data_IF_235690554782
#
_entry.id   IF_235690554782
#
_cell.length_a   1.000
_cell.length_b   1.000
_cell.length_c   1.000
_cell.angle_alpha   90.00
_cell.angle_beta   90.00
_cell.angle_gamma   90.00
#
_symmetry.space_group_name_H-M   'P 1'
#
loop_
_entity.id
_entity.type
_entity.pdbx_description
1 polymer ?
#
# COMPACT_ATOMS: atom_id res chain seq x y z
N UNK A 1 13.04 -21.91 -29.30
CA UNK A 1 13.97 -21.28 -29.96
C UNK A 1 15.17 -21.13 -29.34
N UNK A 2 16.31 -20.94 -30.15
CA UNK A 2 17.31 -20.90 -29.50
C UNK A 2 17.69 -19.94 -29.29
N UNK A 3 18.11 -19.24 -28.10
CA UNK A 3 18.69 -18.14 -27.37
C UNK A 3 19.65 -17.09 -28.30
N UNK A 4 18.89 -16.13 -28.90
CA UNK A 4 19.98 -15.23 -29.13
C UNK A 4 20.38 -14.53 -28.57
N UNK A 5 22.12 -14.66 -29.19
CA UNK A 5 23.10 -14.05 -28.51
C UNK A 5 23.94 -12.86 -28.79
N UNK A 6 23.99 -12.06 -28.22
CA UNK A 6 24.26 -10.45 -28.43
C UNK A 6 25.63 -10.13 -27.62
N UNK A 7 26.43 -8.93 -27.61
CA UNK A 7 27.36 -8.53 -27.11
C UNK A 7 27.48 -7.13 -26.72
N UNK A 8 28.16 -6.75 -25.39
CA UNK A 8 27.62 -5.27 -25.40
C UNK A 8 29.62 -4.49 -26.10
N UNK A 9 27.94 -3.78 -26.37
CA UNK A 9 28.74 -2.28 -26.95
C UNK A 9 29.05 -1.00 -26.13
N UNK A 10 28.25 -0.75 -24.94
CA UNK A 10 28.31 0.35 -24.43
C UNK A 10 28.14 0.06 -23.21
N UNK A 11 28.42 0.79 -22.47
CA UNK A 11 27.76 0.71 -20.74
C UNK A 11 27.31 2.16 -20.24
N UNK A 12 26.24 3.18 -20.24
CA UNK A 12 26.64 4.04 -19.74
C UNK A 12 25.36 4.21 -18.22
N UNK A 13 25.96 4.02 -17.42
CA UNK A 13 25.65 3.99 -15.86
C UNK A 13 25.00 2.71 -15.73
N UNK A 14 23.34 2.39 -15.44
CA UNK A 14 22.16 1.90 -15.61
C UNK A 14 21.78 1.37 -16.76
N UNK A 15 22.37 1.71 -18.00
CA UNK A 15 22.07 1.58 -19.05
C UNK A 15 23.20 0.71 -19.92
N UNK A 16 23.00 -0.53 -20.91
CA UNK A 16 23.67 -1.37 -21.30
C UNK A 16 23.45 -1.50 -22.81
N UNK A 17 23.93 -1.32 -23.70
CA UNK A 17 23.43 -1.10 -25.62
C UNK A 17 24.35 -2.49 -25.87
N UNK A 18 23.49 -3.33 -26.45
CA UNK A 18 24.06 -4.77 -26.56
C UNK A 18 23.39 -4.92 -28.04
N UNK A 19 24.47 -5.08 -28.92
CA UNK A 19 24.48 -5.64 -30.29
C UNK A 19 24.04 -7.46 -30.46
N UNK A 20 22.87 -7.80 -31.37
CA UNK A 20 22.99 -8.70 -31.49
C UNK A 20 23.47 -9.15 -33.39
N UNK A 21 22.46 -10.80 -33.32
CA UNK A 21 23.00 -11.06 -35.17
C UNK A 21 21.58 -10.21 -35.70
N UNK A 22 21.21 -11.28 -36.69
CA UNK A 22 19.64 -10.95 -37.24
C UNK A 22 18.53 -11.14 -36.43
N UNK A 23 18.25 -11.68 -35.17
CA UNK A 23 17.29 -11.92 -34.65
C UNK A 23 17.43 -10.96 -33.06
N UNK A 24 16.68 -9.51 -33.24
CA UNK A 24 16.98 -8.90 -32.06
C UNK A 24 15.63 -9.38 -31.47
N UNK A 25 16.58 -9.26 -30.25
CA UNK A 25 15.22 -9.29 -28.78
C UNK A 25 13.82 -8.39 -28.76
N UNK A 26 12.85 -8.51 -28.66
CA UNK A 26 11.66 -7.97 -28.38
C UNK A 26 11.59 -7.11 -27.37
N UNK A 27 11.36 -5.38 -27.16
CA UNK A 27 11.22 -4.75 -26.28
C UNK A 27 10.73 -5.37 -25.41
N UNK A 28 10.99 -4.88 -23.93
CA UNK A 28 10.33 -5.98 -22.23
C UNK A 28 11.34 -6.93 -22.22
N UNK A 29 11.93 -7.87 -23.11
CA UNK A 29 12.41 -9.38 -23.36
C UNK A 29 13.57 -8.68 -21.94
N UNK A 30 13.32 -9.74 -21.04
CA UNK A 30 14.92 -10.39 -19.84
C UNK A 30 16.21 -10.46 -20.82
N UNK A 31 17.55 -9.91 -20.88
CA UNK A 31 18.49 -10.50 -20.99
C UNK A 31 19.64 -10.77 -19.87
N UNK A 32 20.44 -11.65 -19.86
CA UNK A 32 21.60 -11.73 -19.18
C UNK A 32 22.46 -12.19 -19.31
N UNK A 33 23.62 -11.80 -18.85
CA UNK A 33 25.09 -11.65 -18.92
C UNK A 33 25.69 -11.63 -16.94
N UNK A 34 26.34 -12.44 -17.26
CA UNK A 34 27.74 -12.86 -15.99
C UNK A 34 28.47 -11.40 -15.55
N UNK A 35 28.40 -10.63 -14.65
CA UNK A 35 28.56 -9.70 -13.67
C UNK A 35 29.25 -10.06 -12.76
N UNK A 36 31.05 -10.35 -12.71
CA UNK A 36 31.77 -10.73 -11.50
C UNK A 36 31.09 -12.27 -10.78
N UNK A 37 31.06 -13.10 -11.66
CA UNK A 37 30.22 -14.19 -10.76
C UNK A 37 28.66 -13.85 -10.74
N UNK A 38 28.19 -13.16 -11.16
CA UNK A 38 26.55 -12.87 -10.20
C UNK A 38 26.18 -12.91 -12.03
N UNK A 39 24.69 -12.92 -11.59
CA UNK A 39 24.08 -12.99 -13.35
C UNK A 39 23.32 -11.99 -13.14
N UNK A 40 23.55 -10.83 -13.96
CA UNK A 40 23.03 -9.47 -13.97
C UNK A 40 22.01 -9.57 -14.89
N UNK A 41 20.70 -9.56 -14.63
CA UNK A 41 19.17 -9.40 -15.52
C UNK A 41 19.05 -7.83 -16.24
N UNK A 42 18.99 -8.00 -17.28
CA UNK A 42 19.03 -6.33 -17.94
C UNK A 42 17.52 -6.45 -19.12
N UNK A 43 16.72 -5.40 -18.85
CA UNK A 43 15.58 -5.49 -19.70
C UNK A 43 15.84 -4.42 -21.12
N UNK A 44 15.12 -4.98 -21.91
CA UNK A 44 15.13 -4.49 -24.04
C UNK A 44 14.11 -3.41 -23.40
N UNK A 45 14.51 -2.15 -23.40
CA UNK A 45 14.04 -0.93 -23.66
C UNK A 45 13.55 -0.24 -24.53
N UNK A 46 14.65 -0.48 -25.78
CA UNK A 46 14.47 0.41 -27.21
C UNK A 46 15.16 -0.40 -28.34
N UNK A 47 15.57 -0.33 -29.52
CA UNK A 47 15.47 -0.53 -30.65
C UNK A 47 16.19 0.37 -31.15
N UNK A 48 17.97 0.36 -31.37
CA UNK A 48 18.85 1.73 -31.63
C UNK A 48 18.94 1.87 -33.29
N UNK A 49 18.57 1.02 -34.02
CA UNK A 49 18.98 -0.07 -35.10
C UNK A 49 20.06 -0.77 -35.20
N UNK A 50 20.92 -1.31 -36.76
CA UNK A 50 21.97 -1.83 -36.42
C UNK A 50 22.06 -2.89 -35.95
N UNK A 51 20.98 -3.42 -35.74
CA UNK A 51 20.77 -4.83 -34.41
C UNK A 51 21.36 -4.68 -33.01
N UNK A 52 20.94 -3.41 -32.98
CA UNK A 52 21.81 -2.85 -31.37
C UNK A 52 20.47 -2.60 -30.76
N UNK A 53 20.36 -3.26 -29.29
CA UNK A 53 19.14 -3.02 -28.52
C UNK A 53 20.12 -2.22 -27.15
N UNK A 54 19.11 -0.89 -26.65
CA UNK A 54 19.32 -0.50 -25.89
C UNK A 54 18.78 -1.11 -24.47
N UNK A 55 19.04 -1.08 -23.15
CA UNK A 55 18.71 -1.96 -22.35
C UNK A 55 18.76 -1.43 -20.63
N UNK A 56 17.94 -1.78 -20.04
CA UNK A 56 18.19 -1.34 -18.67
C UNK A 56 18.52 -2.55 -17.65
N UNK A 57 19.71 -1.55 -16.37
CA UNK A 57 20.41 -3.26 -15.84
C UNK A 57 19.38 -2.80 -14.27
N UNK A 58 18.89 -4.57 -14.30
CA UNK A 58 18.24 -4.75 -12.79
C UNK A 58 19.20 -4.49 -11.75
N UNK A 59 20.29 -4.72 -11.40
CA UNK A 59 21.50 -4.62 -10.64
C UNK A 59 22.72 -3.75 -11.19
N UNK A 60 24.08 -3.34 -10.33
CA UNK A 60 24.85 -2.59 -10.36
C UNK A 60 25.60 -3.55 -11.84
N UNK A 61 26.05 -1.96 -12.36
CA UNK A 61 26.77 -2.19 -13.82
C UNK A 61 28.55 -2.31 -13.96
N UNK A 62 28.70 -2.19 -12.81
CA UNK A 62 30.10 -1.82 -12.71
C UNK A 62 30.68 -3.29 -12.87
N UNK A 63 31.81 -3.25 -13.63
CA UNK A 63 32.52 -4.56 -13.80
C UNK A 63 31.99 -5.49 -15.46
N UNK A 64 30.90 -5.03 -16.19
CA UNK A 64 31.13 -4.88 -17.35
C UNK A 64 31.67 -4.48 -18.45
N UNK A 65 32.57 -5.51 -19.53
CA UNK A 65 33.02 -5.25 -20.42
C UNK A 65 32.29 -4.90 -21.47
N UNK A 66 32.77 -3.90 -22.47
CA UNK A 66 32.54 -4.15 -24.09
C UNK A 66 32.98 -5.56 -24.61
N UNK A 67 32.25 -6.10 -25.80
CA UNK A 67 32.52 -7.34 -26.43
C UNK A 67 31.95 -8.58 -25.15
N UNK A 68 32.01 -8.24 -24.16
CA UNK A 68 31.18 -9.63 -23.16
C UNK A 68 29.64 -9.91 -23.83
N UNK A 69 29.78 -10.91 -23.86
CA UNK A 69 28.31 -11.68 -24.17
C UNK A 69 27.19 -11.65 -23.37
N UNK A 70 26.19 -11.55 -24.16
CA UNK A 70 24.56 -11.44 -23.41
C UNK A 70 23.67 -12.06 -23.97
N UNK A 71 22.96 -13.38 -23.66
CA UNK A 71 21.87 -14.07 -23.81
C UNK A 71 20.39 -13.60 -23.62
N UNK A 72 19.83 -13.53 -24.26
CA UNK A 72 18.01 -13.57 -24.58
C UNK A 72 17.46 -14.74 -23.92
N UNK A 73 16.66 -14.35 -22.68
CA UNK A 73 15.87 -15.13 -22.45
C UNK A 73 14.71 -15.71 -22.89
N UNK A 74 14.49 -15.13 -23.95
CA UNK A 74 13.08 -15.17 -25.06
C UNK A 74 11.86 -15.15 -24.12
N UNK A 75 11.76 -14.17 -23.23
CA UNK A 75 10.90 -13.38 -22.78
C UNK A 75 11.22 -12.67 -21.63
N UNK A 76 10.29 -11.96 -20.93
CA UNK A 76 10.53 -10.75 -19.84
C UNK A 76 10.62 -11.59 -18.87
N UNK A 77 11.43 -10.30 -17.85
CA UNK A 77 11.60 -10.85 -16.31
C UNK A 77 10.46 -11.71 -15.92
N UNK A 78 10.86 -13.09 -14.80
CA UNK A 78 9.89 -14.06 -15.03
C UNK A 78 10.63 -14.03 -13.17
N UNK A 79 9.38 -13.63 -12.27
CA UNK A 79 9.45 -14.15 -11.02
C UNK A 79 9.23 -15.52 -10.54
N UNK A 80 9.15 -16.25 -9.24
CA UNK A 80 8.87 -17.23 -8.98
C UNK A 80 7.60 -16.46 -8.38
N UNK A 81 5.78 -17.38 -8.28
CA UNK A 81 4.81 -17.22 -7.41
C UNK A 81 3.97 -18.09 -7.26
N UNK A 82 3.10 -18.16 -6.10
CA UNK A 82 2.31 -18.84 -5.39
C UNK A 82 3.15 -18.98 -4.10
N UNK A 83 2.61 -20.14 -3.02
CA UNK A 83 2.75 -20.53 -1.33
C UNK A 83 4.48 -20.56 -0.99
N UNK A 84 5.27 -21.02 -2.00
CA UNK A 84 6.41 -20.91 -1.62
C UNK A 84 7.07 -19.28 -1.52
N UNK A 85 6.69 -18.37 -1.85
CA UNK A 85 6.88 -16.97 -2.08
C UNK A 85 6.24 -16.56 -0.54
N UNK A 86 5.20 -17.03 0.19
CA UNK A 86 4.83 -16.74 1.69
C UNK A 86 6.24 -16.53 2.51
N UNK A 87 5.76 -15.61 3.57
CA UNK A 87 7.33 -15.35 4.65
C UNK A 87 8.31 -15.01 3.71
N UNK A 88 8.56 -14.48 2.84
CA UNK A 88 10.07 -14.55 1.43
C UNK A 88 9.90 -13.08 1.28
N UNK A 89 11.31 -12.60 1.18
CA UNK A 89 11.95 -11.32 0.66
C UNK A 89 12.32 -11.39 -0.81
N UNK A 90 11.71 -11.40 -1.94
CA UNK A 90 12.70 -11.30 -3.02
C UNK A 90 13.03 -10.28 -3.53
N UNK A 91 14.21 -9.71 -4.71
CA UNK A 91 14.28 -9.11 -5.74
C UNK A 91 13.59 -8.78 -6.41
N UNK A 92 13.74 -8.44 -7.40
CA UNK A 92 13.31 -7.54 -8.64
C UNK A 92 12.77 -8.69 -9.70
N UNK A 93 14.33 -9.43 -9.23
CA UNK A 93 13.97 -10.14 -10.65
C UNK A 93 13.43 -12.03 -10.00
N UNK A 94 12.96 -11.93 -8.78
CA UNK A 94 12.32 -13.14 -8.03
C UNK A 94 13.44 -14.14 -6.90
N UNK A 95 14.39 -13.26 -7.14
CA UNK A 95 15.91 -14.14 -6.22
C UNK A 95 15.50 -13.58 -4.65
N UNK A 96 15.66 -14.65 -3.81
CA UNK A 96 15.44 -14.14 -2.34
C UNK A 96 16.79 -13.45 -1.68
N UNK A 97 16.64 -12.72 -1.03
CA UNK A 97 17.81 -11.76 -0.43
C UNK A 97 17.36 -11.58 1.34
N UNK A 98 16.44 -12.81 2.06
CA UNK A 98 16.35 -13.36 3.22
C UNK A 98 17.23 -14.01 3.90
N UNK A 99 18.06 -14.82 3.08
CA UNK A 99 19.10 -15.43 3.46
C UNK A 99 18.30 -16.71 4.08
N UNK A 100 17.06 -17.16 3.45
CA UNK A 100 16.23 -18.20 3.73
C UNK A 100 16.68 -19.39 2.47
N UNK A 101 17.51 -19.46 1.83
CA UNK A 101 17.72 -20.62 0.64
C UNK A 101 16.80 -20.06 -0.27
N UNK A 102 17.23 -20.64 -1.21
CA UNK A 102 16.15 -20.95 -2.46
C UNK A 102 14.49 -21.05 -2.46
N UNK A 103 13.51 -20.07 -3.26
CA UNK A 103 12.44 -20.18 -3.11
C UNK A 103 11.88 -21.80 -3.53
N UNK A 104 10.89 -22.20 -2.86
CA UNK A 104 10.47 -23.47 -3.29
C UNK A 104 9.07 -23.07 -4.13
N UNK A 105 9.28 -23.12 -5.17
CA UNK A 105 8.37 -22.51 -6.40
C UNK A 105 8.77 -23.38 -7.53
N UNK A 106 8.05 -23.71 -7.83
CA UNK A 106 7.98 -24.35 -9.44
C UNK A 106 7.19 -23.55 -10.57
N UNK A 107 6.91 -22.80 -9.79
CA UNK A 107 6.07 -21.56 -11.16
C UNK A 107 6.63 -20.68 -10.84
N UNK A 108 6.69 -19.53 -12.58
CA UNK A 108 7.10 -18.73 -12.58
C UNK A 108 6.66 -17.87 -13.51
N UNK A 109 6.12 -16.60 -13.48
CA UNK A 109 5.02 -15.71 -14.06
C UNK A 109 6.17 -14.42 -14.59
N UNK A 110 5.90 -13.99 -15.59
CA UNK A 110 6.59 -12.59 -16.26
C UNK A 110 5.88 -11.50 -15.51
N UNK A 111 6.90 -10.58 -15.42
CA UNK A 111 6.25 -9.38 -14.74
C UNK A 111 5.52 -8.24 -15.53
N UNK A 112 5.43 -8.78 -16.72
CA UNK A 112 5.05 -7.66 -17.66
C UNK A 112 3.26 -8.42 -17.89
N UNK A 113 1.82 -8.60 -17.27
CA UNK A 113 1.21 -8.70 -17.34
C UNK A 113 0.04 -7.75 -18.01
N UNK A 114 -1.00 -8.20 -18.97
CA UNK A 114 -1.95 -6.98 -19.07
C UNK A 114 -2.96 -7.15 -18.21
N UNK A 115 -3.89 -5.79 -17.72
CA UNK A 115 -4.85 -5.95 -17.29
C UNK A 115 -6.00 -6.81 -17.61
N UNK A 116 -6.69 -7.14 -16.29
CA UNK A 116 -7.56 -8.47 -17.11
C UNK A 116 -8.50 -7.47 -17.99
N UNK A 117 -9.37 -8.92 -18.74
CA UNK A 117 -10.01 -8.52 -19.69
C UNK A 117 -11.34 -7.95 -19.48
N UNK A 118 -12.03 -7.39 -19.92
CA UNK A 118 -13.72 -6.30 -19.06
C UNK A 118 -14.31 -7.60 -18.95
N UNK A 119 -14.26 -8.61 -19.83
CA UNK A 119 -15.66 -9.86 -19.51
C UNK A 119 -14.76 -10.50 -18.05
N UNK A 120 -13.87 -10.07 -17.97
CA UNK A 120 -13.11 -11.08 -16.53
C UNK A 120 -13.77 -10.38 -15.20
N UNK A 121 -13.34 -8.89 -15.34
CA UNK A 121 -13.60 -7.70 -14.34
C UNK A 121 -15.02 -7.98 -13.57
N UNK A 122 -15.06 -7.72 -12.11
CA UNK A 122 -16.27 -8.01 -11.21
C UNK A 122 -17.11 -6.29 -11.42
N UNK A 123 -18.04 -6.37 -11.69
CA UNK A 123 -18.64 -4.94 -11.97
C UNK A 123 -19.63 -4.86 -10.11
N UNK A 124 -19.31 -5.45 -9.44
CA UNK A 124 -19.94 -5.96 -8.23
C UNK A 124 -19.09 -4.41 -7.23
N UNK A 125 -20.15 -3.55 -6.40
CA UNK A 125 -18.92 -2.98 -5.71
C UNK A 125 -19.53 -3.39 -4.51
N UNK A 126 -18.28 -3.58 -3.56
CA UNK A 126 -18.60 -4.26 -2.05
C UNK A 126 -17.69 -3.66 -1.76
N UNK A 127 -17.76 -3.46 -0.19
CA UNK A 127 -16.78 -3.00 0.90
C UNK A 127 -16.01 -4.01 0.97
N UNK A 128 -14.73 -3.79 1.55
CA UNK A 128 -13.68 -4.27 2.53
C UNK A 128 -13.78 -4.31 3.55
N UNK A 129 -14.15 -4.59 4.50
CA UNK A 129 -14.65 -4.65 5.53
C UNK A 129 -13.28 -5.04 6.31
N UNK A 130 -12.67 -3.62 6.77
CA UNK A 130 -11.27 -4.05 7.58
C UNK A 130 -11.36 -4.13 9.02
N UNK A 131 -12.17 -4.42 9.96
CA UNK A 131 -12.67 -4.27 11.19
C UNK A 131 -12.09 -2.97 12.24
N UNK A 132 -11.60 -2.08 11.48
CA UNK A 132 -11.34 -0.42 11.83
C UNK A 132 -11.93 0.66 11.75
N UNK A 133 -13.04 0.45 12.55
CA UNK A 133 -13.55 1.69 13.05
C UNK A 133 -13.62 3.20 12.45
N UNK A 134 -12.90 3.49 12.17
CA UNK A 134 -12.65 4.75 11.28
C UNK A 134 -12.26 4.89 10.13
N UNK A 135 -11.92 3.92 9.57
CA UNK A 135 -11.72 3.59 8.00
C UNK A 135 -12.92 2.75 7.62
N UNK A 136 -13.85 1.82 8.14
CA UNK A 136 -14.81 1.35 8.17
C UNK A 136 -15.76 2.01 7.85
N UNK A 137 -16.23 2.94 9.06
CA UNK A 137 -17.29 4.20 9.10
C UNK A 137 -16.90 5.60 7.77
N UNK A 138 -15.97 6.20 8.13
CA UNK A 138 -15.38 7.51 7.01
C UNK A 138 -15.19 7.48 6.16
N UNK A 139 -14.20 6.30 5.58
CA UNK A 139 -13.75 5.88 4.43
C UNK A 139 -13.35 4.79 4.11
N UNK A 140 -14.51 4.05 4.10
CA UNK A 140 -14.44 2.17 3.50
C UNK A 140 -13.80 2.02 2.69
N UNK A 141 -12.98 0.94 2.44
CA UNK A 141 -12.18 0.25 1.09
C UNK A 141 -13.04 -0.20 0.30
N UNK A 142 -13.15 0.00 -1.32
CA UNK A 142 -13.64 -0.47 -1.79
C UNK A 142 -12.62 -2.15 -2.76
N UNK A 143 -13.54 -3.23 -2.42
CA UNK A 143 -12.76 -4.51 -2.84
C UNK A 143 -12.32 -4.43 -4.13
N UNK A 144 -10.98 -4.46 -4.39
CA UNK A 144 -10.90 -4.49 -5.81
C UNK A 144 -9.82 -2.88 -6.30
N UNK A 145 -10.29 -2.42 -4.89
CA UNK A 145 -9.85 -0.93 -5.01
C UNK A 145 -8.53 -0.17 -4.96
N UNK A 146 -8.31 0.74 -5.06
CA UNK A 146 -7.07 1.64 -5.05
C UNK A 146 -7.00 2.84 -4.05
N UNK A 147 -6.64 2.44 -3.16
CA UNK A 147 -6.74 3.47 -1.77
C UNK A 147 -4.92 3.53 -1.57
N UNK A 148 -5.32 5.62 -1.75
CA UNK A 148 -3.83 6.39 -1.31
C UNK A 148 -3.47 6.32 -0.05
N UNK A 149 -2.49 5.96 0.96
CA UNK A 149 -2.64 6.12 2.05
C UNK A 149 -1.36 7.75 2.23
N UNK A 150 -1.98 8.28 3.11
CA UNK A 150 -1.05 9.52 3.55
C UNK A 150 -0.67 10.04 4.83
N UNK A 151 0.24 10.11 4.98
CA UNK A 151 1.23 10.82 6.29
C UNK A 151 3.14 10.49 6.58
N UNK A 152 2.68 11.06 7.40
CA UNK A 152 4.58 11.74 7.78
C UNK A 152 5.35 10.61 8.42
N UNK A 153 6.00 10.97 8.94
CA UNK A 153 7.12 10.24 9.37
C UNK A 153 6.43 9.92 10.98
N UNK A 154 6.49 8.70 11.65
CA UNK A 154 6.12 8.63 13.15
C UNK A 154 4.47 8.22 13.52
N UNK A 155 3.53 8.66 12.68
CA UNK A 155 2.19 8.83 12.67
C UNK A 155 1.57 7.15 12.55
N UNK A 156 2.32 6.12 12.73
CA UNK A 156 2.01 4.68 13.09
C UNK A 156 1.28 4.56 11.48
N UNK A 157 2.04 4.49 10.17
CA UNK A 157 1.86 3.75 8.81
C UNK A 157 1.92 2.37 8.64
N UNK A 158 3.37 2.27 9.52
CA UNK A 158 3.10 0.65 9.61
C UNK A 158 2.36 -0.29 10.22
N UNK A 159 2.23 0.35 11.17
CA UNK A 159 1.42 -0.29 12.37
C UNK A 159 0.62 -0.72 11.92
N UNK A 160 -0.70 0.62 10.94
CA UNK A 160 -1.84 0.15 10.11
C UNK A 160 -1.41 -0.75 8.78
N UNK A 161 -0.53 -0.63 8.20
CA UNK A 161 -0.30 -1.74 7.33
C UNK A 161 -0.33 -3.40 7.92
N UNK A 162 0.27 -3.21 8.93
CA UNK A 162 0.72 -3.95 9.42
C UNK A 162 -0.60 -5.11 10.44
N UNK A 163 -1.59 -4.12 10.58
CA UNK A 163 -2.83 -4.43 11.55
C UNK A 163 -3.97 -4.86 9.95
N UNK A 164 -4.12 -3.84 9.07
CA UNK A 164 -4.80 -4.44 7.67
C UNK A 164 -4.12 -5.68 7.15
N UNK A 165 -3.29 -6.27 6.85
CA UNK A 165 -2.45 -7.76 6.54
C UNK A 165 -3.10 -8.18 7.29
N UNK A 166 -3.09 -8.19 9.31
CA UNK A 166 -3.33 -9.01 9.89
C UNK A 166 -4.99 -9.17 9.87
N UNK A 167 -5.69 -8.04 9.63
CA UNK A 167 -7.38 -8.29 9.44
C UNK A 167 -8.05 -9.01 8.54
N UNK A 168 -7.56 -8.60 7.38
CA UNK A 168 -7.44 -9.77 6.04
C UNK A 168 -7.40 -10.82 6.18
N UNK A 169 -6.47 -11.31 6.53
CA UNK A 169 -6.13 -12.77 6.83
C UNK A 169 -6.91 -13.07 7.75
N UNK A 170 -7.34 -12.70 8.86
CA UNK A 170 -8.55 -13.13 9.79
C UNK A 170 -9.85 -13.28 9.28
N UNK A 171 -10.28 -12.05 8.44
CA UNK A 171 -11.43 -12.27 7.91
C UNK A 171 -11.84 -13.01 6.84
N UNK A 172 -11.08 -12.25 5.70
CA UNK A 172 -11.55 -12.62 4.17
C UNK A 172 -10.54 -14.08 4.22
N UNK A 173 -9.46 -14.91 5.17
CA UNK A 173 -8.54 -15.92 4.98
C UNK A 173 -7.91 -15.49 3.24
N UNK A 174 -7.79 -14.05 3.11
CA UNK A 174 -6.83 -13.85 2.06
C UNK A 174 -5.01 -13.39 2.44
N UNK A 175 -4.48 -13.31 1.37
CA UNK A 175 -2.83 -13.04 1.54
C UNK A 175 -2.47 -11.58 1.29
N UNK A 176 -1.50 -11.29 1.44
CA UNK A 176 -1.19 -9.52 1.45
C UNK A 176 0.22 -10.35 0.62
N UNK A 177 0.44 -9.14 -0.56
CA UNK A 177 1.81 -8.67 -1.01
C UNK A 177 2.26 -7.74 -0.61
N UNK A 178 3.74 -7.38 -0.26
CA UNK A 178 4.23 -5.65 0.24
C UNK A 178 5.07 -5.67 -0.76
N UNK A 179 5.29 -4.55 -1.36
CA UNK A 179 6.28 -4.30 -2.99
C UNK A 179 6.76 -2.95 -1.94
N UNK A 180 8.23 -2.85 -1.17
CA UNK A 180 9.20 -1.97 -0.99
C UNK A 180 9.71 -1.19 -2.12
N UNK A 181 9.32 -0.29 -2.57
CA UNK A 181 9.90 1.12 -3.67
C UNK A 181 10.50 1.45 -3.51
N UNK A 182 11.83 2.06 -3.10
CA UNK A 182 12.72 2.86 -3.29
C UNK A 182 12.93 3.86 -1.69
N UNK A 183 12.69 2.93 -1.00
CA UNK A 183 12.65 2.88 0.56
C UNK A 183 13.96 2.53 1.16
N UNK A 184 14.08 3.14 2.32
CA UNK A 184 15.31 2.81 2.89
C UNK A 184 15.51 1.25 3.44
N UNK A 185 16.70 0.66 3.23
CA UNK A 185 16.63 -0.60 3.87
C UNK A 185 16.69 -1.12 5.09
N UNK A 186 16.88 -0.02 5.74
CA UNK A 186 17.08 -0.04 7.54
C UNK A 186 15.35 -0.16 7.37
N UNK A 187 14.51 0.14 7.19
CA UNK A 187 13.03 0.64 7.46
C UNK A 187 12.59 -1.24 6.98
N UNK A 188 12.73 -1.40 5.73
CA UNK A 188 12.51 -2.66 5.07
C UNK A 188 12.64 -3.51 5.79
N UNK A 189 13.72 -3.47 6.34
CA UNK A 189 14.34 -4.94 7.78
C UNK A 189 13.26 -4.55 8.98
N UNK A 190 13.28 -3.36 9.45
CA UNK A 190 12.68 -3.22 10.50
C UNK A 190 11.52 -3.80 10.29
N UNK A 191 10.46 -3.36 9.31
CA UNK A 191 8.99 -4.27 8.78
C UNK A 191 9.27 -5.47 8.63
N UNK A 192 10.26 -5.89 8.39
CA UNK A 192 10.17 -7.35 8.42
C UNK A 192 10.12 -8.08 9.96
N UNK A 193 11.14 -7.44 10.43
CA UNK A 193 10.78 -8.09 12.07
C UNK A 193 9.66 -8.18 12.78
N UNK A 194 9.48 -7.02 12.82
CA UNK A 194 8.18 -6.40 13.55
C UNK A 194 6.83 -7.35 12.96
N UNK A 195 6.99 -7.67 11.61
CA UNK A 195 5.71 -8.59 11.35
C UNK A 195 6.13 -10.27 11.72
N UNK A 196 7.51 -10.77 11.86
CA UNK A 196 7.92 -11.78 12.74
C UNK A 196 7.44 -11.51 14.60
N UNK A 197 7.45 -10.16 14.93
CA UNK A 197 7.49 -10.47 16.14
C UNK A 197 5.42 -10.12 16.69
N UNK A 198 4.99 -9.97 15.13
CA UNK A 198 3.21 -9.64 15.16
C UNK A 198 3.02 -11.15 15.27
N UNK A 199 3.77 -11.76 14.65
CA UNK A 199 3.22 -13.42 13.89
C UNK A 199 2.21 -13.25 12.41
N UNK A 200 2.64 -12.04 11.46
CA UNK A 200 2.15 -11.92 10.06
C UNK A 200 3.01 -12.72 9.32
N UNK A 201 4.43 -13.31 9.67
CA UNK A 201 5.19 -14.05 9.36
C UNK A 201 5.51 -15.28 10.33
N UNK A 202 5.81 -15.96 10.19
CA UNK A 202 5.89 -17.45 10.61
C UNK A 202 7.43 -17.85 10.27
N UNK A 203 8.45 -17.66 11.12
CA UNK A 203 9.83 -18.06 10.64
C UNK A 203 9.78 -19.74 10.84
N UNK A 204 9.16 -20.54 11.43
CA UNK A 204 9.52 -21.89 11.69
C UNK A 204 8.21 -22.68 10.19
N UNK A 205 7.86 -22.07 9.75
CA UNK A 205 6.67 -22.54 8.80
C UNK A 205 6.29 -21.50 7.47
N UNK A 206 7.14 -20.47 6.67
CA UNK A 206 7.10 -19.49 5.91
C UNK A 206 5.38 -20.10 5.47
N UNK A 207 5.42 -21.39 5.25
CA UNK A 207 4.07 -21.48 3.86
C UNK A 207 2.84 -20.72 4.64
N UNK A 208 2.93 -20.97 6.48
CA UNK A 208 1.66 -20.40 7.25
C UNK A 208 1.81 -18.52 7.04
N UNK A 209 3.03 -18.09 6.73
CA UNK A 209 3.22 -16.72 6.65
C UNK A 209 1.42 -16.02 6.02
N UNK A 210 1.16 -14.65 6.17
CA UNK A 210 0.34 -14.35 5.56
C UNK A 210 0.73 -13.27 4.59
N UNK A 211 2.24 -13.06 4.56
CA UNK A 211 2.47 -11.96 3.17
C UNK A 211 3.26 -12.49 2.67
N UNK A 212 3.49 -11.94 1.25
CA UNK A 212 5.31 -11.80 0.65
C UNK A 212 5.96 -10.76 0.55
N UNK A 213 6.87 -10.51 0.26
CA UNK A 213 7.37 -9.41 0.11
C UNK A 213 8.37 -9.23 -0.87
N UNK A 214 8.59 -7.87 -1.56
CA UNK A 214 9.60 -7.46 -2.48
C UNK A 214 9.90 -6.31 -2.37
N UNK A 215 11.15 -6.38 -2.16
CA UNK A 215 12.25 -4.80 -2.28
C UNK A 215 12.88 -4.72 -3.49
N UNK A 216 12.66 -3.55 -3.62
CA UNK A 216 13.48 -2.56 -4.65
C UNK A 216 14.18 -1.03 -3.88
N UNK A 217 14.87 -1.36 -2.98
CA UNK A 217 15.47 -0.18 -2.00
C UNK A 217 15.90 0.93 -2.72
N UNK A 218 16.24 1.94 -1.82
CA UNK A 218 16.71 2.83 -2.47
C UNK A 218 18.33 2.92 -2.75
N UNK A 219 19.02 2.20 -2.60
CA UNK A 219 20.13 1.76 -3.00
C UNK A 219 20.44 1.18 -3.92
N UNK A 220 19.30 0.78 -5.10
CA UNK A 220 19.41 -0.09 -5.79
C UNK A 220 19.18 0.82 -7.13
N UNK A 221 19.82 0.28 -8.42
CA UNK A 221 19.60 0.82 -9.67
C UNK A 221 18.36 1.48 -9.85
N UNK A 222 17.76 2.72 -10.99
CA UNK A 222 16.36 2.90 -11.13
C UNK A 222 15.52 2.00 -11.65
N UNK A 223 16.54 1.14 -12.92
CA UNK A 223 15.32 -0.48 -13.49
C UNK A 223 14.93 -1.44 -12.40
N UNK A 224 15.57 -1.55 -11.03
CA UNK A 224 14.92 -2.30 -10.20
C UNK A 224 14.36 -1.57 -9.74
N UNK A 225 14.27 -0.52 -8.73
CA UNK A 225 12.98 0.27 -8.47
C UNK A 225 11.60 0.57 -9.15
N UNK A 226 12.06 0.88 -10.76
CA UNK A 226 10.74 1.10 -11.54
C UNK A 226 10.26 -0.36 -11.83
N UNK A 227 10.51 -1.73 -11.51
CA UNK A 227 10.03 -2.54 -12.06
C UNK A 227 10.03 -3.56 -10.40
N UNK A 228 10.12 -3.07 -9.43
CA UNK A 228 9.96 -4.17 -7.98
C UNK A 228 8.65 -3.91 -7.59
N UNK A 229 7.60 -2.81 -8.23
CA UNK A 229 6.06 -3.06 -7.58
C UNK A 229 5.28 -3.51 -8.68
N UNK A 230 5.81 -3.70 -9.94
CA UNK A 230 5.55 -5.22 -11.28
C UNK A 230 5.86 -6.76 -10.60
N UNK A 231 6.94 -6.74 -10.13
CA UNK A 231 7.05 -8.37 -9.42
C UNK A 231 6.26 -8.54 -8.37
N UNK A 232 5.62 -7.46 -7.06
CA UNK A 232 4.99 -7.79 -6.42
C UNK A 232 3.58 -7.90 -7.26
N UNK A 233 2.89 -7.25 -7.66
CA UNK A 233 1.77 -7.22 -8.52
C UNK A 233 1.50 -8.53 -9.21
N UNK A 234 2.62 -8.94 -9.61
CA UNK A 234 2.49 -10.62 -10.26
C UNK A 234 2.43 -11.42 -9.38
N UNK A 235 2.84 -11.37 -8.27
CA UNK A 235 2.30 -12.25 -7.00
C UNK A 235 1.09 -12.44 -6.33
N UNK A 236 0.78 -10.94 -6.76
CA UNK A 236 -0.50 -10.56 -5.93
C UNK A 236 -1.80 -11.18 -7.05
N UNK A 237 -1.56 -11.28 -8.44
CA UNK A 237 -1.87 -11.19 -9.66
C UNK A 237 -2.20 -13.24 -9.19
N UNK A 238 -0.87 -13.89 -9.24
CA UNK A 238 -1.19 -15.31 -8.80
C UNK A 238 -2.05 -15.62 -7.59
N UNK A 239 -2.35 -14.91 -6.88
CA UNK A 239 -3.11 -15.43 -5.88
C UNK A 239 -4.08 -14.99 -5.97
N UNK A 240 -5.10 -13.62 -6.45
CA UNK A 240 -5.87 -13.57 -7.25
C UNK A 240 -6.53 -14.71 -8.24
N UNK A 241 -5.69 -15.08 -9.06
CA UNK A 241 -6.14 -15.97 -10.30
C UNK A 241 -6.34 -17.10 -9.93
N UNK A 242 -5.48 -17.85 -8.87
CA UNK A 242 -5.19 -19.26 -8.93
C UNK A 242 -5.57 -19.75 -7.42
N UNK A 243 -5.79 -19.03 -6.57
CA UNK A 243 -6.44 -19.40 -5.13
C UNK A 243 -8.01 -18.76 -4.97
N UNK A 244 -8.38 -17.93 -5.94
CA UNK A 244 -9.71 -17.07 -5.95
C UNK A 244 -9.83 -16.22 -4.65
N UNK A 245 -8.32 -15.63 -3.73
CA UNK A 245 -8.11 -14.97 -2.92
C UNK A 245 -8.45 -13.32 -3.14
N UNK A 246 -9.02 -12.69 -1.76
CA UNK A 246 -8.96 -11.67 -1.47
C UNK A 246 -7.61 -11.13 -1.53
N UNK A 247 -6.82 -10.22 -2.20
CA UNK A 247 -5.23 -9.90 -2.17
C UNK A 247 -5.28 -8.76 -1.84
N UNK A 248 -4.68 -8.43 -0.61
CA UNK A 248 -3.90 -6.70 -0.43
C UNK A 248 -2.91 -6.77 -1.10
N UNK A 249 -2.36 -5.65 -1.52
CA UNK A 249 -1.54 -5.22 -2.46
C UNK A 249 -1.11 -3.94 -1.74
N UNK A 250 0.36 -3.91 -1.15
CA UNK A 250 0.76 -2.60 -0.37
C UNK A 250 1.98 -2.18 -1.43
N UNK A 251 2.12 -1.16 -1.94
CA UNK A 251 3.32 -0.21 -2.56
C UNK A 251 3.38 0.88 -1.49
N UNK A 252 4.73 0.73 -1.28
CA UNK A 252 5.58 1.66 -0.17
C UNK A 252 7.32 1.88 -0.73
N UNK A 253 6.94 2.98 -1.73
CA UNK A 253 6.20 4.02 -2.01
C UNK A 253 5.86 4.28 -3.57
N UNK A 254 4.41 4.44 -3.62
CA UNK A 254 4.42 4.75 -5.70
C UNK A 254 5.01 5.87 -5.70
N UNK A 255 5.57 7.09 -5.19
CA UNK A 255 6.39 8.24 -5.79
C UNK A 255 7.32 7.87 -6.39
N UNK A 256 7.97 6.82 -5.96
CA UNK A 256 9.65 6.08 -5.70
C UNK A 256 9.17 5.54 -7.08
N UNK A 257 8.27 4.90 -7.53
CA UNK A 257 8.04 3.98 -8.95
C UNK A 257 7.86 5.38 -10.31
N UNK A 258 7.73 6.34 -9.92
CA UNK A 258 7.69 7.10 -10.96
C UNK A 258 8.94 7.74 -11.06
N UNK A 259 9.49 8.33 -9.79
CA UNK A 259 11.17 8.59 -9.59
C UNK A 259 11.65 7.79 -10.66
N UNK A 260 11.98 6.86 -10.62
CA UNK A 260 12.51 5.54 -11.02
C UNK A 260 12.73 5.75 -12.40
N UNK A 261 11.46 5.71 -12.60
CA UNK A 261 10.79 5.84 -14.34
C UNK A 261 11.43 7.21 -14.56
N UNK A 262 11.24 8.60 -14.24
CA UNK A 262 11.61 9.78 -14.51
C UNK A 262 13.04 9.32 -14.93
N UNK A 263 14.37 9.13 -13.68
CA UNK A 263 15.59 8.45 -13.95
C UNK A 263 16.34 7.43 -15.14
N UNK A 264 15.46 6.63 -15.55
CA UNK A 264 15.44 5.85 -16.60
C UNK A 264 15.27 6.51 -17.81
N UNK A 265 13.91 7.46 -18.01
CA UNK A 265 13.43 8.21 -19.12
C UNK A 265 14.70 8.88 -19.45
N UNK A 266 15.49 9.88 -18.89
CA UNK A 266 16.62 10.50 -18.87
C UNK A 266 17.76 9.96 -19.76
N UNK A 267 18.51 8.87 -18.65
CA UNK A 267 19.28 7.95 -19.00
C UNK A 267 18.90 6.84 -20.49
N UNK A 268 17.42 7.05 -20.77
CA UNK A 268 17.31 7.01 -22.55
C UNK A 268 17.20 7.68 -23.35
N UNK A 269 17.79 8.71 -23.17
CA UNK A 269 17.35 9.96 -23.63
C UNK A 269 16.65 10.79 -24.27
N UNK A 270 15.15 10.16 -23.63
CA UNK A 270 13.72 10.82 -23.96
C UNK A 270 13.72 12.34 -23.23
N UNK A 271 13.11 13.19 -24.58
CA UNK A 271 12.90 14.33 -23.91
C UNK A 271 11.92 14.30 -22.93
N UNK A 272 12.24 15.16 -21.69
CA UNK A 272 10.97 15.11 -20.13
C UNK A 272 10.08 16.05 -20.49
N UNK A 273 9.03 15.78 -19.49
CA UNK A 273 7.84 16.50 -19.59
C UNK A 273 7.56 17.79 -18.64
N UNK A 274 6.83 18.13 -18.41
CA UNK A 274 6.68 18.95 -17.33
C UNK A 274 7.40 18.38 -16.01
N UNK A 275 7.82 19.56 -14.87
CA UNK A 275 8.69 19.36 -14.42
C UNK A 275 9.85 18.26 -14.05
N UNK A 276 10.38 17.93 -15.54
CA UNK A 276 11.22 16.67 -15.68
C UNK A 276 10.89 15.02 -15.55
N UNK A 277 9.33 15.17 -15.77
CA UNK A 277 9.17 13.64 -15.23
C UNK A 277 9.62 12.95 -17.16
N UNK A 278 9.09 11.74 -16.87
CA UNK A 278 8.64 11.05 -18.26
C UNK A 278 7.99 11.94 -18.66
N UNK A 279 7.84 11.62 -20.36
CA UNK A 279 6.63 11.80 -20.94
C UNK A 279 5.58 10.77 -21.23
N UNK A 280 5.94 9.63 -20.68
CA UNK A 280 5.06 7.92 -20.39
C UNK A 280 4.73 7.89 -19.39
N UNK A 281 4.66 9.33 -18.20
CA UNK A 281 3.92 9.17 -16.92
C UNK A 281 3.24 8.24 -16.53
N UNK A 282 1.59 9.34 -17.53
CA UNK A 282 0.61 9.01 -17.21
C UNK A 282 0.40 7.32 -17.18
N UNK A 283 0.70 7.32 -18.78
CA UNK A 283 1.05 5.51 -19.11
C UNK A 283 1.55 4.22 -18.60
N UNK A 284 2.84 4.33 -17.70
CA UNK A 284 3.38 3.52 -16.88
C UNK A 284 2.31 3.44 -15.68
N UNK A 285 2.06 4.51 -15.03
CA UNK A 285 1.01 4.06 -13.87
C UNK A 285 -0.24 3.58 -14.27
N UNK A 286 -1.01 4.12 -15.53
CA UNK A 286 -1.96 3.31 -15.93
C UNK A 286 -2.12 1.95 -16.01
N UNK A 287 -0.67 1.33 -16.92
CA UNK A 287 -0.65 -0.10 -17.21
C UNK A 287 -0.41 -0.80 -15.94
N UNK A 288 0.58 -0.08 -13.98
CA UNK A 288 0.21 -0.74 -13.65
C UNK A 288 -1.07 -0.80 -12.73
N UNK A 289 -1.24 0.30 -12.95
CA UNK A 289 -2.93 0.91 -11.96
C UNK A 289 -4.33 -0.27 -12.72
N UNK A 290 -4.19 -0.53 -13.65
CA UNK A 290 -5.40 -1.06 -14.18
C UNK A 290 -5.13 -2.64 -14.33
N UNK A 291 -4.35 -3.26 -14.07
CA UNK A 291 -3.47 -4.65 -13.70
C UNK A 291 -4.51 -4.80 -11.88
N UNK A 292 -5.02 -4.44 -11.15
CA UNK A 292 -5.24 -3.91 -9.75
C UNK A 292 -6.83 -3.67 -10.07
N UNK A 293 -7.29 -4.79 -10.11
CA UNK A 293 -9.00 -4.95 -10.14
C UNK A 293 -9.38 -6.43 -9.46
N UNK A 294 -10.91 -6.21 -9.12
CA UNK A 294 -11.64 -6.97 -8.81
C UNK A 294 -11.90 -8.01 -10.15
N UNK A 295 -11.77 -9.13 -10.23
CA UNK A 295 -11.77 -10.27 -11.05
C UNK A 295 -13.32 -11.13 -10.72
N UNK A 296 -13.95 -12.36 -11.22
CA UNK A 296 -15.05 -13.20 -11.12
C UNK A 296 -14.29 -14.22 -9.91
N UNK A 297 -13.09 -14.24 -10.59
CA UNK A 297 -12.13 -15.30 -9.43
C UNK A 297 -11.48 -14.84 -8.20
N UNK A 298 -11.72 -13.67 -7.93
CA UNK A 298 -10.56 -13.11 -6.90
C UNK A 298 -10.64 -11.54 -6.84
N UNK A 299 -9.52 -10.75 -6.07
CA UNK A 299 -9.75 -9.04 -5.59
C UNK A 299 -8.47 -8.98 -5.33
N UNK A 300 -7.89 -7.78 -6.43
CA UNK A 300 -6.24 -7.52 -5.75
C UNK A 300 -7.03 -5.80 -5.18
N UNK A 301 -6.93 -5.76 -3.55
CA UNK A 301 -6.88 -4.16 -3.19
C UNK A 301 -5.61 -3.63 -2.76
N UNK A 302 -5.54 -2.12 -3.47
CA UNK A 302 -3.86 -1.76 -3.15
C UNK A 302 -4.04 -0.78 -1.86
N UNK A 303 -3.11 -0.75 -1.05
CA UNK A 303 -2.34 0.34 -0.79
C UNK A 303 -1.42 0.96 -0.89
N UNK A 304 -1.79 2.23 -1.04
CA UNK A 304 -0.39 2.50 -2.25
C UNK A 304 -0.20 3.93 -1.06
N UNK A 305 0.83 3.92 -0.09
CA UNK A 305 1.93 5.12 0.47
C UNK A 305 2.29 5.78 -1.13
N UNK A 306 1.44 7.37 -0.40
CA UNK A 306 2.17 8.37 -1.45
C UNK A 306 2.23 9.61 -0.86
N UNK A 307 3.80 9.69 -1.21
CA UNK A 307 4.77 10.74 -0.67
C UNK A 307 4.54 11.83 -1.77
N UNK A 308 4.11 13.26 -0.80
CA UNK A 308 3.70 14.55 -1.72
C UNK A 308 4.84 15.36 -1.43
N UNK A 309 5.54 15.68 -2.65
CA UNK A 309 7.15 16.54 -2.87
C UNK A 309 6.07 17.90 -2.89
N UNK A 310 7.46 18.74 -1.33
CA UNK A 310 6.76 19.94 -0.97
C UNK A 310 5.38 19.71 -0.64
N UNK A 311 4.91 19.24 -0.67
CA UNK A 311 3.32 19.16 0.46
C UNK A 311 2.35 20.07 -1.57
N UNK A 312 2.74 19.74 -2.55
CA UNK A 312 2.38 20.50 -3.62
C UNK A 312 1.93 19.12 -4.57
N UNK A 313 0.63 19.45 -4.14
CA UNK A 313 -0.44 18.34 -5.08
C UNK A 313 -0.84 18.67 -6.34
N UNK A 314 -0.30 19.47 -6.58
CA UNK A 314 -0.11 20.03 -8.23
C UNK A 314 0.55 19.07 -9.11
N UNK A 315 1.81 18.95 -8.22
CA UNK A 315 2.76 17.89 -8.87
C UNK A 315 2.37 17.00 -9.67
N UNK A 316 2.77 16.77 -11.13
CA UNK A 316 2.44 15.57 -11.65
C UNK A 316 2.38 14.42 -11.10
N UNK A 317 3.47 14.04 -10.17
CA UNK A 317 3.33 12.39 -9.90
C UNK A 317 2.24 12.13 -9.07
N UNK A 318 2.07 12.68 -7.99
CA UNK A 318 1.09 12.64 -7.04
C UNK A 318 -0.78 12.66 -7.98
N UNK A 319 -0.45 13.86 -8.84
CA UNK A 319 -2.33 14.08 -9.31
C UNK A 319 -2.20 12.71 -10.47
N UNK A 320 -1.36 12.27 -10.62
CA UNK A 320 -1.29 11.29 -11.97
C UNK A 320 -2.06 10.22 -10.83
N UNK A 321 -1.20 10.03 -9.61
CA UNK A 321 -1.55 8.87 -8.88
C UNK A 321 -2.95 8.83 -8.42
N UNK A 322 -3.33 10.31 -8.08
CA UNK A 322 -5.03 10.39 -7.43
C UNK A 322 -6.04 10.61 -8.15
N UNK A 323 -5.87 10.67 -9.23
CA UNK A 323 -6.89 9.87 -10.57
C UNK A 323 -7.48 8.42 -10.75
N UNK A 324 -6.09 7.81 -10.23
CA UNK A 324 -6.75 6.37 -9.97
C UNK A 324 -7.27 5.94 -8.77
N UNK A 325 -7.26 6.63 -7.79
CA UNK A 325 -7.17 6.75 -6.38
C UNK A 325 -9.09 5.99 -6.05
N UNK A 326 -9.82 5.43 -5.43
CA UNK A 326 -10.94 5.30 -5.23
C UNK A 326 -11.33 5.38 -3.83
N UNK A 327 -10.17 5.81 -2.24
CA UNK A 327 -9.68 6.52 -1.56
C UNK A 327 -8.72 6.49 -0.89
N UNK A 328 -9.38 7.57 0.26
CA UNK A 328 -7.85 8.26 0.62
C UNK A 328 -7.78 8.11 2.03
N UNK A 329 -6.98 7.45 2.85
CA UNK A 329 -6.94 7.58 4.22
C UNK A 329 -5.14 8.47 4.68
N UNK A 330 -5.59 9.66 4.82
CA UNK A 330 -5.09 10.26 6.28
C UNK A 330 -4.51 10.48 7.02
N UNK A 331 -3.02 9.92 7.71
CA UNK A 331 -2.69 10.13 8.71
C UNK A 331 -2.14 11.29 9.33
N UNK A 332 -2.42 11.95 10.22
CA UNK A 332 -2.69 13.18 11.09
C UNK A 332 -1.78 13.20 11.95
N UNK A 333 -0.29 13.95 12.29
CA UNK A 333 0.38 13.95 13.19
C UNK A 333 -0.38 14.51 14.48
N UNK A 334 -1.04 15.60 14.70
CA UNK A 334 -2.21 16.16 15.58
C UNK A 334 -2.89 15.17 16.32
N UNK A 335 -3.76 14.15 15.41
CA UNK A 335 -4.12 13.33 16.03
C UNK A 335 -3.26 12.13 17.11
N UNK A 336 -1.98 11.77 15.98
CA UNK A 336 -1.00 10.97 17.01
C UNK A 336 -0.71 11.61 18.33
N UNK A 337 -0.11 13.04 17.98
CA UNK A 337 0.51 13.74 19.50
C UNK A 337 -1.03 13.75 20.84
N UNK A 338 -2.23 13.84 20.12
CA UNK A 338 -3.46 13.57 21.54
C UNK A 338 -3.51 12.10 22.09
N UNK A 339 -2.23 10.76 21.37
CA UNK A 339 -2.36 10.02 21.60
C UNK A 339 -3.59 9.14 20.88
N UNK A 340 -4.07 9.54 20.10
CA UNK A 340 -5.59 8.60 19.09
C UNK A 340 -4.68 8.13 17.92
N UNK A 341 -4.95 6.51 18.17
CA UNK A 341 -4.66 5.77 16.76
C UNK A 341 -5.88 4.70 16.52
N UNK A 342 -5.66 4.34 15.77
CA UNK A 342 -4.81 4.79 14.61
C UNK A 342 -5.24 6.36 14.19
N UNK A 343 -3.96 6.70 14.21
CA UNK A 343 -4.29 8.62 13.77
C UNK A 343 -4.85 8.97 12.48
N UNK A 344 -5.85 8.78 12.05
CA UNK A 344 -6.53 8.50 11.09
C UNK A 344 -7.23 9.80 10.85
N UNK A 345 -7.20 11.03 10.01
CA UNK A 345 -7.89 11.90 10.02
C UNK A 345 -9.30 12.03 9.32
N UNK A 346 -10.13 12.11 10.51
CA UNK A 346 -11.97 11.30 10.18
C UNK A 346 -12.21 12.74 9.10
N UNK A 347 -11.97 14.11 8.83
CA UNK A 347 -12.02 14.99 8.16
C UNK A 347 -11.15 15.07 6.66
N UNK A 348 -9.88 14.83 6.64
CA UNK A 348 -9.34 14.69 5.62
C UNK A 348 -8.98 13.15 5.06
N UNK A 349 -9.78 12.43 5.43
CA UNK A 349 -9.77 11.39 4.79
C UNK A 349 -11.17 10.84 3.80
N UNK A 350 -11.00 10.15 2.72
CA UNK A 350 -12.12 10.07 1.59
C UNK A 350 -12.47 9.03 0.80
N UNK A 351 -13.63 8.44 0.70
CA UNK A 351 -14.07 7.52 0.26
C UNK A 351 -15.38 7.57 -1.02
N UNK A 352 -15.22 7.11 -2.61
CA UNK A 352 -16.07 7.30 -3.18
C UNK A 352 -16.70 6.07 -2.79
N UNK A 353 -17.05 5.20 -2.20
CA UNK A 353 -18.27 4.64 -1.93
C UNK A 353 -19.08 5.14 -0.49
N UNK A 354 -17.99 6.01 -0.11
CA UNK A 354 -19.36 7.25 0.99
C UNK A 354 -20.32 7.50 0.08
N UNK A 355 -21.72 6.95 -0.40
CA UNK A 355 -22.65 7.29 -1.25
C UNK A 355 -23.55 6.24 -0.81
N UNK A 356 -25.47 6.80 -0.44
CA UNK A 356 -26.34 6.27 0.23
C UNK A 356 -26.86 5.30 -0.86
N UNK A 357 -26.62 5.29 -2.34
CA UNK A 357 -27.00 4.42 -3.57
C UNK A 357 -26.12 3.07 -3.11
N UNK A 358 -24.57 3.22 -2.58
CA UNK A 358 -23.67 2.05 -2.84
C UNK A 358 -23.45 1.49 -1.11
N UNK A 359 -23.12 2.42 -0.28
CA UNK A 359 -23.35 1.92 1.41
C UNK A 359 -24.42 1.52 1.82
N UNK A 360 -25.69 2.67 1.37
CA UNK A 360 -27.35 2.37 2.58
C UNK A 360 -27.45 3.53 3.09
N UNK A 361 -28.45 3.66 3.48
CA UNK A 361 -28.21 5.64 3.69
C UNK A 361 -28.50 4.85 5.00
N UNK A 362 -28.45 4.25 6.04
CA UNK A 362 -28.32 4.51 7.21
C UNK A 362 -27.03 4.61 8.01
N UNK A 363 -25.87 3.69 6.96
CA UNK A 363 -24.41 4.01 7.09
C UNK A 363 -23.73 5.47 6.59
N UNK A 364 -24.62 5.97 5.28
CA UNK A 364 -24.39 7.11 4.79
C UNK A 364 -24.35 8.14 6.23
N UNK A 365 -25.74 8.33 6.49
CA UNK A 365 -26.22 9.16 7.81
C UNK A 365 -25.47 9.08 8.90
N UNK A 366 -25.31 7.90 9.95
CA UNK A 366 -24.25 8.30 10.67
C UNK A 366 -22.78 8.70 10.20
N UNK A 367 -21.90 8.29 9.07
CA UNK A 367 -21.04 9.13 9.27
C UNK A 367 -21.24 10.62 8.49
N UNK A 368 -21.80 10.99 7.94
CA UNK A 368 -21.95 12.60 8.01
C UNK A 368 -22.35 13.19 9.03
N UNK A 369 -23.23 12.68 10.01
CA UNK A 369 -23.55 13.29 11.12
C UNK A 369 -22.52 13.36 11.84
N UNK A 370 -21.62 12.34 11.88
CA UNK A 370 -20.27 12.19 12.51
C UNK A 370 -19.05 13.03 12.41
N UNK A 371 -19.38 13.35 11.02
CA UNK A 371 -18.13 14.23 10.59
C UNK A 371 -18.69 15.86 10.76
N UNK A 372 -20.02 15.75 10.74
CA UNK A 372 -20.68 17.27 11.12
C UNK A 372 -20.15 17.59 12.20
N UNK A 373 -20.58 16.83 13.32
CA UNK A 373 -19.93 16.97 14.64
C UNK A 373 -18.80 17.48 14.94
N UNK A 374 -17.38 16.47 14.06
CA UNK A 374 -16.28 16.67 14.25
C UNK A 374 -15.52 18.26 13.27
N UNK A 375 -16.36 18.63 12.25
CA UNK A 375 -16.16 19.96 11.80
C UNK A 375 -16.73 21.01 12.37
N UNK A 376 -17.94 20.87 12.75
CA UNK A 376 -18.29 21.84 13.93
C UNK A 376 -17.39 22.23 15.25
N UNK A 377 -16.72 20.93 15.86
CA UNK A 377 -15.83 20.79 16.64
C UNK A 377 -14.38 21.74 16.35
N UNK A 378 -13.91 21.20 15.31
CA UNK A 378 -13.18 21.97 14.26
C UNK A 378 -13.12 23.55 14.29
N UNK A 379 -14.22 23.84 13.70
CA UNK A 379 -14.34 25.53 13.68
C UNK A 379 -14.54 25.91 15.45
N UNK A 380 -14.70 25.04 16.30
CA UNK A 380 -15.21 25.90 17.63
C UNK A 380 -13.81 25.91 18.34
N UNK A 381 -12.79 25.26 17.70
CA UNK A 381 -11.18 24.78 18.45
C UNK A 381 -10.66 26.60 18.89
N UNK A 382 -10.74 27.31 17.81
CA UNK A 382 -9.95 28.49 17.79
C UNK A 382 -10.65 29.50 19.15
N UNK A 383 -11.84 29.33 18.85
CA UNK A 383 -12.91 30.16 19.72
C UNK A 383 -12.64 30.16 21.26
N UNK A 384 -12.55 28.34 21.54
CA UNK A 384 -11.91 27.73 22.71
C UNK A 384 -10.58 28.06 23.49
N UNK A 385 -9.65 28.06 22.31
CA UNK A 385 -8.71 28.52 22.46
C UNK A 385 -8.07 29.78 23.27
N UNK A 386 -9.23 30.63 22.84
CA UNK A 386 -8.88 31.99 22.88
C UNK A 386 -10.06 32.50 24.27
N UNK A 387 -10.96 32.57 24.35
CA UNK A 387 -11.97 32.58 25.18
C UNK A 387 -12.36 31.65 26.36
N UNK A 388 -12.38 30.52 25.97
CA UNK A 388 -12.64 29.50 26.83
C UNK A 388 -13.99 28.41 26.34
N UNK A 389 -14.40 27.65 27.62
CA UNK A 389 -15.81 26.66 27.07
C UNK A 389 -16.83 27.68 27.43
N UNK A 390 -16.48 28.23 28.54
CA UNK A 390 -17.71 29.01 29.26
C UNK A 390 -18.37 29.83 28.35
N UNK A 391 -17.59 30.80 27.69
CA UNK A 391 -18.27 31.84 26.28
C UNK A 391 -19.17 31.11 24.74
N UNK A 392 -19.28 29.60 25.29
CA UNK A 392 -20.07 28.64 24.03
C UNK A 392 -21.02 28.87 24.43
N UNK A 393 -22.05 28.84 23.73
CA UNK A 393 -23.49 28.43 23.84
C UNK A 393 -23.67 27.01 24.31
N UNK A 394 -24.85 26.44 24.93
CA UNK A 394 -25.03 25.03 25.40
C UNK A 394 -24.90 24.31 24.60
N UNK A 395 -25.69 24.50 23.52
CA UNK A 395 -25.24 23.38 22.08
C UNK A 395 -23.94 23.58 21.49
N UNK A 396 -23.16 24.15 21.99
CA UNK A 396 -21.77 24.40 21.05
C UNK A 396 -21.57 23.70 22.35
N UNK A 397 -21.36 23.70 23.76
CA UNK A 397 -20.79 23.03 24.75
C UNK A 397 -21.14 21.16 24.48
N UNK A 398 -22.08 20.94 23.95
CA UNK A 398 -22.47 19.84 23.80
C UNK A 398 -21.72 19.10 23.04
N UNK A 399 -21.91 19.98 21.40
CA UNK A 399 -21.46 19.28 20.25
C UNK A 399 -20.21 18.97 20.84
N UNK A 400 -19.25 19.84 21.41
CA UNK A 400 -17.96 20.01 21.72
C UNK A 400 -17.85 18.59 22.51
N UNK A 401 -18.48 18.38 23.52
CA UNK A 401 -18.73 16.60 24.41
C UNK A 401 -18.68 15.74 23.84
N UNK A 402 -19.93 16.01 22.93
CA UNK A 402 -20.02 14.74 21.58
C UNK A 402 -18.67 14.36 20.73
N UNK A 403 -18.19 15.43 20.27
CA UNK A 403 -17.27 15.84 19.51
C UNK A 403 -15.41 14.73 20.19
N UNK A 404 -15.56 15.17 21.27
CA UNK A 404 -14.25 15.01 22.27
C UNK A 404 -14.33 12.95 22.24
N UNK A 405 -15.90 12.80 22.60
CA UNK A 405 -16.12 11.48 23.14
C UNK A 405 -16.01 10.60 21.70
N UNK A 406 -16.45 10.90 20.23
CA UNK A 406 -15.87 10.59 18.71
C UNK A 406 -15.09 10.50 18.55
N UNK A 407 -13.99 11.66 18.78
CA UNK A 407 -12.63 11.31 18.57
C UNK A 407 -11.80 10.26 19.32
N UNK A 408 -12.35 10.34 20.81
CA UNK A 408 -12.04 8.69 21.14
C UNK A 408 -11.96 7.40 21.00
N UNK A 409 -13.51 7.76 20.73
CA UNK A 409 -14.16 6.35 20.50
C UNK A 409 -13.43 6.05 18.78
N UNK A 410 -13.11 6.73 18.00
CA UNK A 410 -12.58 6.89 16.88
C UNK A 410 -10.77 5.90 16.85
N UNK A 411 -10.90 6.03 18.13
CA UNK A 411 -9.41 4.95 18.49
C UNK A 411 -9.75 3.94 18.67
N UNK A 412 -8.87 2.74 18.37
CA UNK A 412 -9.19 1.56 18.66
C UNK A 412 -7.70 0.70 18.86
N UNK A 413 -7.63 -0.02 20.47
CA UNK A 413 -6.41 -1.18 20.07
C UNK A 413 -5.91 -2.35 19.25
N UNK A 414 -4.88 -2.32 18.23
CA UNK A 414 -4.41 -3.11 17.39
C UNK A 414 -3.81 -4.06 17.76
N UNK A 415 -4.20 -5.38 17.28
CA UNK A 415 -3.32 -6.87 17.59
C UNK A 415 -1.89 -6.99 17.74
N UNK A 416 -1.43 -6.29 16.20
CA UNK A 416 -0.01 -5.94 16.15
C UNK A 416 0.52 -5.42 16.73
N UNK A 417 -0.34 -4.10 17.86
CA UNK A 417 0.11 -3.20 18.58
C UNK A 417 0.85 -3.28 20.36
N UNK A 418 -0.28 -4.68 20.40
CA UNK A 418 0.18 -5.62 22.10
C UNK A 418 1.46 -5.64 22.27
N UNK A 419 2.12 -6.21 21.86
CA UNK A 419 3.97 -6.04 22.01
C UNK A 419 4.46 -4.90 22.70
N UNK A 420 3.64 -3.67 22.13
CA UNK A 420 3.99 -2.02 22.54
C UNK A 420 2.82 -1.82 23.96
N UNK A 421 1.73 -1.94 23.70
CA UNK A 421 0.92 -1.49 24.89
C UNK A 421 0.40 -2.38 25.82
N UNK A 422 0.61 -3.81 25.49
CA UNK A 422 0.33 -4.64 26.74
C UNK A 422 -1.42 -4.84 26.60
N UNK A 423 -2.30 -4.74 25.99
CA UNK A 423 -3.62 -4.40 25.32
C UNK A 423 -3.96 -5.32 24.26
N UNK A 424 -4.92 -6.14 24.45
CA UNK A 424 -5.47 -7.26 22.83
C UNK A 424 -5.77 -5.96 22.03
N UNK A 425 -5.63 -6.35 20.86
CA UNK A 425 -6.18 -5.94 19.92
C UNK A 425 -7.81 -6.03 19.61
N UNK A 426 -8.81 -5.07 19.26
CA UNK A 426 -10.08 -5.99 18.59
C UNK A 426 -10.34 -5.26 17.40
N UNK A 427 -10.86 -6.36 16.87
CA UNK A 427 -12.01 -5.77 15.28
C UNK A 427 -12.88 -6.03 15.89
N UNK A 428 -13.83 -4.18 15.10
CA UNK A 428 -14.97 -3.95 15.35
C UNK A 428 -15.90 -4.81 13.93
N UNK A 429 -16.84 -4.74 13.79
CA UNK A 429 -17.39 -5.88 12.80
C UNK A 429 -18.00 -4.25 12.24
N UNK A 430 -18.54 -3.91 11.47
CA UNK A 430 -19.03 -3.24 10.37
C UNK A 430 -20.19 -2.53 10.70
N UNK A 431 -21.43 -3.34 10.94
CA UNK A 431 -22.75 -3.51 11.60
C UNK A 431 -22.82 -3.18 13.12
N UNK A 432 -21.79 -3.54 13.97
CA UNK A 432 -21.39 -2.98 15.59
C UNK A 432 -21.08 -1.19 15.55
N UNK A 433 -19.93 -1.04 14.28
CA UNK A 433 -19.52 0.10 14.12
C UNK A 433 -20.53 1.03 13.80
N UNK A 434 -21.56 0.82 12.96
CA UNK A 434 -22.44 1.51 12.47
C UNK A 434 -23.43 2.02 13.84
N UNK A 435 -23.87 1.22 14.44
CA UNK A 435 -24.97 1.01 15.70
C UNK A 435 -24.15 2.11 16.48
N UNK A 436 -22.72 1.91 16.65
CA UNK A 436 -22.46 2.41 18.57
C UNK A 436 -22.80 3.94 17.68
N UNK A 437 -21.94 3.95 17.27
CA UNK A 437 -21.58 5.26 16.34
C UNK A 437 -23.01 6.17 16.39
N UNK A 438 -23.62 5.52 15.80
CA UNK A 438 -25.32 6.41 15.76
C UNK A 438 -25.41 6.53 17.56
N UNK A 439 -25.69 5.37 18.06
CA UNK A 439 -25.70 5.53 19.83
C UNK A 439 -25.21 6.96 20.52
N UNK A 440 -23.87 6.86 19.92
CA UNK A 440 -23.36 8.18 20.72
C UNK A 440 -23.75 9.65 19.91
N UNK A 441 -23.87 9.63 18.40
CA UNK A 441 -24.30 10.95 17.98
C UNK A 441 -25.66 11.69 18.29
N UNK A 442 -26.46 9.97 18.50
CA UNK A 442 -28.17 10.65 19.00
C UNK A 442 -27.29 10.89 20.14
N UNK A 443 -26.73 10.64 21.42
CA UNK A 443 -26.53 11.04 22.75
C UNK A 443 -27.02 10.37 23.61
N UNK A 444 -27.11 9.17 23.34
CA UNK A 444 -27.61 8.09 24.31
C UNK A 444 -26.50 7.67 25.85
N UNK A 445 -25.65 8.15 25.08
CA UNK A 445 -23.95 7.86 26.39
C UNK A 445 -23.20 9.26 26.74
N UNK A 446 -24.12 10.44 26.37
CA UNK A 446 -23.59 11.42 26.95
C UNK A 446 -23.32 11.71 28.20
N UNK A 447 -24.08 10.66 29.18
CA UNK A 447 -23.78 10.63 30.36
C UNK A 447 -22.54 10.05 31.07
N UNK A 448 -22.04 9.16 30.07
CA UNK A 448 -20.83 8.57 30.30
C UNK A 448 -19.64 9.54 30.32
N UNK A 449 -18.46 9.35 31.18
CA UNK A 449 -17.03 10.32 30.90
C UNK A 449 -16.29 9.51 29.50
N UNK A 450 -15.57 10.64 28.96
CA UNK A 450 -14.95 10.96 27.98
C UNK A 450 -13.77 9.77 27.85
N UNK A 451 -12.99 9.39 29.00
CA UNK A 451 -11.88 8.73 28.99
C UNK A 451 -12.89 7.14 28.65
N UNK A 452 -13.87 6.69 29.25
CA UNK A 452 -14.78 5.17 28.26
C UNK A 452 -14.18 5.19 27.33
N UNK A 453 -14.25 6.13 25.89
CA UNK A 453 -14.12 6.24 24.86
C UNK A 453 -12.73 5.36 24.33
N UNK A 454 -11.99 5.53 25.25
CA UNK A 454 -10.78 6.27 24.33
C UNK A 454 -10.01 4.36 24.28
N UNK A 455 -9.67 3.54 22.92
CA UNK A 455 -9.14 2.04 23.15
C UNK A 455 -9.87 1.22 23.37
N UNK A 456 -10.99 1.53 22.48
CA UNK A 456 -12.08 0.59 23.09
C UNK A 456 -12.87 -0.39 21.77
N UNK A 457 -13.37 -1.07 21.51
CA UNK A 457 -13.86 -1.48 20.15
C UNK A 457 -15.02 -1.03 20.35
N UNK A 458 -16.40 -1.48 20.49
CA UNK A 458 -17.24 -1.11 20.48
C UNK A 458 -18.24 -0.62 21.95
N UNK A 459 -19.52 -0.36 21.84
CA UNK A 459 -20.04 0.51 22.50
C UNK A 459 -20.50 -0.37 24.26
N UNK A 460 -20.28 -1.80 24.03
CA UNK A 460 -20.49 -2.36 25.17
C UNK A 460 -18.99 -2.15 26.27
N UNK A 461 -17.96 -2.37 25.26
CA UNK A 461 -16.36 -2.13 26.15
C UNK A 461 -16.97 -0.64 27.12
N UNK A 462 -17.28 0.00 25.76
CA UNK A 462 -17.30 2.03 26.53
C UNK A 462 -18.33 1.82 27.77
N UNK A 463 -19.28 1.07 27.87
CA UNK A 463 -20.23 1.32 28.92
C UNK A 463 -19.23 0.20 30.00
N UNK A 464 -18.90 -0.85 29.76
CA UNK A 464 -17.92 -2.21 30.71
C UNK A 464 -16.98 -1.17 31.36
N UNK A 465 -16.14 -0.29 30.59
CA UNK A 465 -14.63 0.83 30.55
C UNK A 465 -15.53 1.91 31.93
N UNK A 466 -16.30 2.18 31.44
CA UNK A 466 -17.11 3.42 32.13
C UNK A 466 -17.91 3.02 33.63
N UNK A 467 -18.15 1.65 34.25
CA UNK A 467 -18.35 1.13 34.76
C UNK A 467 -16.90 0.70 36.14
N UNK A 468 -15.93 0.61 35.61
CA UNK A 468 -14.84 0.28 35.85
C UNK A 468 -14.12 1.71 36.37
N UNK A 469 -13.65 2.83 35.86
CA UNK A 469 -13.55 3.86 35.77
C UNK A 469 -14.44 4.19 36.85
N UNK A 470 -15.54 4.27 37.16
CA UNK A 470 -16.70 4.45 38.12
C UNK A 470 -16.24 3.94 39.48
N UNK A 471 -15.49 2.31 39.79
CA UNK A 471 -15.72 1.98 40.82
C UNK A 471 -14.08 2.10 41.13
N UNK A 472 -13.30 2.43 40.73
CA UNK A 472 -12.00 3.01 40.77
C UNK A 472 -11.85 3.90 41.50
N UNK A 473 -12.78 5.07 41.29
CA UNK A 473 -13.30 6.55 41.74
C UNK A 473 -13.86 6.65 42.67
N UNK A 474 -14.55 5.47 43.29
CA UNK A 474 -14.97 5.35 44.73
C UNK A 474 -13.96 4.51 45.82
#
# INVERSE_FOLDING_TARGET
MANSKGKITQVIGAVVDVQFGEDLPPILNALTTDNNGKNLVLEVAQHLGENTVRAIAMDATEGLVRGQQVSDTGGPIQVPVGNGTLGRILNVTGDPVDEQGPVKSTETRGIHGDAPDFDQQSTETEILVTGIKVIDLLAPYTKGGKIGLFGGAGVGKTVLIMELINNIAKVHSGVSVFAGVGERTREGNDLYHEMIESGVIVPDNLEDSKIALVYGQMNEPPGARMRIALSGLTLAEQFRDDTGSDVLFFVDNIFRFTQAGSEVSALLGRIPSAVGYQPTLATDMGAMQERIASTKSGSITSVQAVYVPADDLTDPAPATSFAHLDATTVLDRAISEKGIYPAVDPLGSTSRLLDPMIIGEEHYTVATDVQQVLQRYKSLQDIIAILGMDELSEDDKLAVTRARKLERFLSQPFDVAKVFTGSDGVQVPLDETIASFKAVVAGEYDHLPEAAFYMVGGIDEVIAKAEKLAASAA
#
